data_IF_592924239026
#
_entry.id   IF_592924239026
#
_cell.length_a   1.000
_cell.length_b   1.000
_cell.length_c   1.000
_cell.angle_alpha   90.00
_cell.angle_beta   90.00
_cell.angle_gamma   90.00
#
_symmetry.space_group_name_H-M   'P 1'
#
loop_
_entity.id
_entity.type
_entity.pdbx_description
1 polymer ?
#
# COMPACT_ATOMS: atom_id res chain seq x y z
N UNK A 1 -15.13 -3.26 -16.35
CA UNK A 1 -14.97 -2.42 -15.50
C UNK A 1 -14.47 -0.63 -16.82
N UNK A 2 -13.46 -1.50 -17.85
CA UNK A 2 -12.23 -0.87 -18.86
C UNK A 2 -13.26 0.29 -19.34
N UNK A 3 -14.25 -0.40 -19.63
CA UNK A 3 -15.01 0.76 -20.46
C UNK A 3 -16.00 1.45 -19.60
N UNK A 4 -16.25 1.56 -18.84
CA UNK A 4 -17.40 2.50 -17.05
C UNK A 4 -16.90 3.70 -17.51
N UNK A 5 -17.82 4.73 -17.75
CA UNK A 5 -17.01 6.41 -16.94
C UNK A 5 -15.90 6.27 -16.30
N UNK A 6 -14.98 7.04 -15.77
CA UNK A 6 -13.82 7.81 -14.97
C UNK A 6 -14.64 7.44 -13.76
N UNK A 7 -15.28 7.99 -13.28
CA UNK A 7 -15.84 8.56 -12.05
C UNK A 7 -16.20 7.62 -11.53
N UNK A 8 -17.25 6.49 -12.11
CA UNK A 8 -17.75 4.89 -11.96
C UNK A 8 -16.22 4.25 -11.47
N UNK A 9 -14.90 3.69 -12.75
CA UNK A 9 -13.97 3.35 -12.33
C UNK A 9 -13.02 3.97 -10.89
N UNK A 10 -12.87 5.56 -10.95
CA UNK A 10 -12.34 6.78 -9.43
C UNK A 10 -13.56 5.66 -8.29
N UNK A 11 -14.63 5.59 -8.41
CA UNK A 11 -15.41 4.89 -7.14
C UNK A 11 -15.27 3.15 -6.70
N UNK A 12 -15.03 2.54 -7.71
CA UNK A 12 -15.27 1.44 -7.97
C UNK A 12 -13.53 1.43 -7.28
N UNK A 13 -12.38 1.64 -7.67
CA UNK A 13 -11.27 1.82 -7.39
C UNK A 13 -10.71 1.92 -5.62
N UNK A 14 -11.56 3.46 -5.48
CA UNK A 14 -11.48 3.65 -3.83
C UNK A 14 -11.97 2.64 -2.93
N UNK A 15 -13.39 1.88 -3.37
CA UNK A 15 -13.54 0.73 -2.53
C UNK A 15 -12.56 -0.32 -2.44
N UNK A 16 -11.80 -1.06 -3.56
CA UNK A 16 -10.69 -1.47 -3.42
C UNK A 16 -10.01 -1.19 -2.30
N UNK A 17 -9.39 0.01 -2.78
CA UNK A 17 -8.37 0.33 -1.72
C UNK A 17 -9.03 0.48 -0.40
N UNK A 18 -10.39 0.66 0.11
CA UNK A 18 -10.53 0.18 1.58
C UNK A 18 -10.85 -0.83 1.76
N UNK A 19 -11.49 -1.91 1.28
CA UNK A 19 -11.26 -3.33 0.71
C UNK A 19 -9.86 -3.50 1.38
N UNK A 20 -8.58 -3.52 0.92
CA UNK A 20 -7.57 -3.88 1.18
C UNK A 20 -7.50 -3.29 2.67
N UNK A 21 -7.29 -1.90 3.05
CA UNK A 21 -7.09 -1.56 4.28
C UNK A 21 -7.89 -2.26 5.73
N UNK A 22 -9.55 -2.52 5.27
CA UNK A 22 -10.29 -3.36 5.82
C UNK A 22 -9.46 -4.88 6.03
N UNK A 23 -8.86 -4.97 4.99
CA UNK A 23 -8.54 -6.74 5.21
C UNK A 23 -7.46 -6.41 6.12
N UNK A 24 -6.36 -5.38 5.92
CA UNK A 24 -4.83 -5.35 6.75
C UNK A 24 -5.21 -4.81 7.97
N UNK A 25 -6.50 -3.75 8.30
CA UNK A 25 -6.61 -3.00 10.15
C UNK A 25 -7.50 -3.44 10.79
N UNK A 26 -8.31 -4.46 9.90
CA UNK A 26 -9.86 -4.55 10.20
C UNK A 26 -10.21 -6.30 10.59
N UNK A 27 -10.26 -6.91 9.50
CA UNK A 27 -10.38 -8.48 9.23
C UNK A 27 -8.94 -9.27 9.91
N UNK A 28 -7.71 -8.46 10.03
CA UNK A 28 -6.60 -9.02 10.33
C UNK A 28 -6.14 -10.43 9.40
N UNK A 29 -7.18 -10.89 7.92
CA UNK A 29 -7.35 -11.63 6.98
C UNK A 29 -7.14 -10.76 5.59
N UNK A 30 -6.04 -11.20 5.02
CA UNK A 30 -6.12 -10.64 3.66
C UNK A 30 -5.67 -11.67 2.51
N UNK A 31 -6.82 -11.44 1.76
CA UNK A 31 -6.52 -12.50 0.17
C UNK A 31 -5.29 -11.41 -0.42
N UNK A 32 -4.14 -12.90 -0.78
CA UNK A 32 -2.98 -11.96 -0.98
C UNK A 32 -2.66 -12.01 -2.80
N UNK A 33 -3.62 -13.20 -3.55
CA UNK A 33 -4.02 -12.71 -5.06
C UNK A 33 -4.49 -11.71 -5.41
N UNK A 34 -3.69 -10.75 -6.03
CA UNK A 34 -4.52 -9.77 -6.42
C UNK A 34 -4.76 -9.15 -7.83
N UNK A 35 -4.64 -10.70 -8.26
CA UNK A 35 -5.32 -11.16 -9.74
C UNK A 35 -6.87 -10.94 -10.35
N UNK A 36 -7.18 -9.76 -11.39
CA UNK A 36 -8.23 -9.08 -11.61
C UNK A 36 -9.20 -9.97 -11.89
N UNK A 37 -9.14 -11.68 -12.24
CA UNK A 37 -10.09 -12.66 -11.96
C UNK A 37 -10.68 -13.06 -10.93
N UNK A 38 -10.08 -12.13 -9.65
CA UNK A 38 -10.80 -12.81 -8.48
C UNK A 38 -11.73 -11.67 -8.25
N UNK A 39 -12.27 -10.95 -9.11
CA UNK A 39 -13.25 -9.73 -8.80
C UNK A 39 -14.15 -9.77 -10.30
N UNK A 40 -15.18 -9.44 -9.54
CA UNK A 40 -16.74 -9.17 -10.45
C UNK A 40 -17.03 -7.58 -10.35
N UNK A 41 -17.56 -7.58 -10.98
CA UNK A 41 -18.16 -5.55 -11.07
C UNK A 41 -19.50 -6.05 -11.68
N UNK A 42 -20.39 -5.75 -10.54
CA UNK A 42 -21.89 -5.32 -10.73
C UNK A 42 -22.58 -3.68 -11.69
N UNK A 43 -22.55 -3.79 -12.48
CA UNK A 43 -22.98 -2.49 -13.17
C UNK A 43 -23.87 -1.62 -12.35
N UNK A 44 -24.97 -2.68 -12.07
CA UNK A 44 -26.13 -2.38 -11.87
C UNK A 44 -26.46 -1.54 -10.28
N UNK A 45 -25.73 -2.22 -9.07
CA UNK A 45 -25.90 -1.86 -8.09
C UNK A 45 -23.78 -1.32 -7.86
N UNK A 46 -23.32 -1.36 -8.55
CA UNK A 46 -22.10 -0.63 -8.26
C UNK A 46 -21.21 -2.26 -7.13
N UNK A 47 -21.60 -2.84 -7.35
CA UNK A 47 -21.31 -3.91 -6.21
C UNK A 47 -19.61 -4.58 -6.96
N UNK A 48 -18.57 -4.78 -5.75
CA UNK A 48 -17.37 -5.51 -6.21
C UNK A 48 -17.79 -7.17 -5.86
N UNK A 49 -17.78 -8.18 -6.27
CA UNK A 49 -17.95 -9.66 -5.52
C UNK A 49 -16.73 -10.25 -5.60
N UNK A 50 -16.37 -10.74 -4.56
CA UNK A 50 -14.89 -11.09 -4.54
C UNK A 50 -15.08 -12.72 -4.57
N UNK A 51 -14.51 -13.72 -5.48
CA UNK A 51 -14.62 -14.59 -5.95
C UNK A 51 -13.55 -15.48 -5.79
N UNK A 52 -12.73 -15.78 -5.43
CA UNK A 52 -11.52 -16.59 -4.55
C UNK A 52 -11.24 -16.07 -3.28
N UNK A 53 -10.94 -17.12 -2.21
CA UNK A 53 -10.56 -17.29 -1.14
C UNK A 53 -9.57 -18.10 -0.87
N UNK A 54 -8.89 -18.86 -1.60
CA UNK A 54 -8.39 -19.80 -1.44
C UNK A 54 -6.83 -19.25 -1.41
N UNK A 55 -6.55 -17.91 -1.51
CA UNK A 55 -4.98 -17.50 -1.32
C UNK A 55 -5.31 -16.44 -0.24
N UNK A 56 -6.56 -16.62 1.05
CA UNK A 56 -6.15 -15.59 2.01
C UNK A 56 -5.51 -16.21 3.12
N UNK A 57 -4.47 -15.19 3.87
CA UNK A 57 -3.39 -15.30 4.63
C UNK A 57 -3.71 -14.73 6.19
N UNK A 58 -3.72 -14.90 7.14
CA UNK A 58 -3.59 -13.92 8.43
C UNK A 58 -2.77 -12.90 8.22
N UNK A 59 -2.99 -11.84 8.74
CA UNK A 59 -1.67 -10.38 8.65
C UNK A 59 -1.56 -10.66 10.14
N UNK A 60 0.13 -10.83 9.68
CA UNK A 60 0.78 -10.67 11.04
C UNK A 60 0.67 -8.96 11.85
N UNK A 61 0.15 -9.03 13.02
CA UNK A 61 -0.12 -7.56 13.43
C UNK A 61 0.55 -6.76 13.86
N UNK A 62 2.09 -7.24 13.89
CA UNK A 62 3.34 -6.42 13.98
C UNK A 62 3.25 -5.32 12.63
N UNK A 63 2.91 -6.04 11.20
CA UNK A 63 3.42 -5.67 10.21
C UNK A 63 1.89 -4.57 10.33
N UNK A 64 0.75 -4.59 10.02
CA UNK A 64 -0.25 -4.29 10.18
C UNK A 64 -0.04 -3.07 11.13
N UNK A 65 0.43 -2.92 12.26
CA UNK A 65 0.29 -2.23 12.90
C UNK A 65 1.37 -1.21 12.41
N UNK A 66 2.57 -1.46 12.11
CA UNK A 66 3.66 -0.99 11.18
C UNK A 66 3.05 -0.10 10.05
N UNK A 67 2.55 -0.92 9.62
CA UNK A 67 1.47 0.03 7.76
C UNK A 67 0.32 1.22 8.65
N UNK A 68 -0.29 1.11 9.88
CA UNK A 68 -0.74 2.00 10.13
C UNK A 68 0.22 2.78 11.12
N UNK A 69 1.17 2.58 11.64
CA UNK A 69 1.94 4.02 11.97
C UNK A 69 2.48 4.79 10.66
N UNK A 70 3.36 3.64 9.87
CA UNK A 70 3.71 4.47 8.72
C UNK A 70 2.99 5.18 8.06
N UNK A 71 1.20 5.01 7.67
CA UNK A 71 0.20 5.82 6.65
C UNK A 71 -0.16 6.86 7.50
N UNK A 72 0.12 7.16 9.04
CA UNK A 72 -0.01 7.81 9.80
C UNK A 72 0.85 9.27 9.73
N UNK A 73 2.34 8.48 10.08
CA UNK A 73 3.45 9.52 9.95
C UNK A 73 3.53 10.26 8.37
N UNK A 74 3.16 9.57 7.58
CA UNK A 74 3.14 10.08 5.83
C UNK A 74 2.22 11.41 5.76
N UNK A 75 0.98 11.02 6.55
CA UNK A 75 -0.13 12.47 6.36
C UNK A 75 0.59 13.42 7.59
N UNK A 76 1.57 13.20 8.01
CA UNK A 76 1.72 14.33 9.16
C UNK A 76 3.06 14.82 8.72
N UNK A 77 3.30 13.94 7.71
CA UNK A 77 4.73 14.49 6.90
C UNK A 77 6.15 14.50 7.67
N UNK A 78 6.07 13.71 8.51
CA UNK A 78 7.04 13.03 9.80
C UNK A 78 7.88 11.72 9.09
N UNK A 79 9.03 12.34 8.14
CA UNK A 79 9.84 11.15 7.39
C UNK A 79 10.79 10.61 8.27
N UNK A 80 11.09 10.72 9.20
CA UNK A 80 11.71 10.33 10.51
C UNK A 80 10.90 8.90 11.45
N UNK A 81 9.56 8.91 11.29
CA UNK A 81 8.87 8.12 12.09
C UNK A 81 8.52 7.27 10.46
N UNK A 82 8.08 7.67 9.78
CA UNK A 82 7.87 6.85 7.91
C UNK A 82 8.76 5.81 7.95
N UNK A 83 10.36 6.24 8.61
CA UNK A 83 11.44 5.36 7.86
C UNK A 83 11.44 4.27 9.15
N UNK A 84 10.79 4.88 10.48
CA UNK A 84 11.10 4.05 11.49
C UNK A 84 10.22 2.96 11.46
N UNK A 85 9.02 3.23 10.98
CA UNK A 85 7.75 2.07 10.93
C UNK A 85 8.11 1.33 9.56
N UNK A 86 8.49 1.69 8.77
CA UNK A 86 9.11 1.44 7.57
C UNK A 86 10.30 -0.12 8.12
N UNK A 87 10.98 0.33 9.09
CA UNK A 87 11.79 -0.81 9.36
C UNK A 87 11.29 -1.91 10.57
N UNK A 88 10.54 -1.59 11.24
CA UNK A 88 9.57 -1.72 12.43
C UNK A 88 8.56 -3.12 11.38
N UNK A 89 7.67 -2.69 10.34
CA UNK A 89 7.29 -3.51 9.75
C UNK A 89 8.18 -4.50 8.73
N UNK A 90 8.88 -4.26 9.11
CA UNK A 90 10.19 -5.58 7.78
C UNK A 90 9.84 -4.98 6.56
N UNK A 91 9.44 -3.72 6.07
CA UNK A 91 9.60 -3.42 4.57
C UNK A 91 11.11 -3.22 4.47
N UNK A 92 12.07 -2.64 4.95
CA UNK A 92 13.11 -2.46 4.92
C UNK A 92 14.38 -2.69 5.61
N UNK A 93 15.32 -2.99 5.51
CA UNK A 93 16.11 -3.38 6.38
C UNK A 93 16.83 -2.13 6.86
N UNK A 94 17.18 -2.42 8.20
CA UNK A 94 18.58 -0.99 8.67
C UNK A 94 19.40 -1.01 7.91
N UNK A 95 20.27 -1.69 7.25
CA UNK A 95 21.22 -1.97 6.72
C UNK A 95 21.51 -0.89 5.42
N UNK A 96 20.15 -1.29 5.06
CA UNK A 96 19.66 -0.34 4.06
C UNK A 96 19.20 1.37 4.43
N UNK A 97 19.06 1.10 5.45
CA UNK A 97 19.08 3.08 5.53
C UNK A 97 20.27 3.59 6.11
N UNK A 98 21.03 2.63 6.49
CA UNK A 98 22.44 2.91 7.24
C UNK A 98 23.35 3.28 5.90
N UNK A 99 23.49 2.92 5.00
CA UNK A 99 23.90 2.67 4.12
C UNK A 99 24.09 3.47 2.87
N UNK A 100 22.35 3.99 2.40
CA UNK A 100 21.84 4.92 1.37
C UNK A 100 20.45 5.70 2.08
N UNK A 101 21.52 6.65 3.37
CA UNK A 101 19.88 7.34 3.95
C UNK A 101 19.34 8.28 3.06
N UNK A 102 20.18 8.56 1.91
CA UNK A 102 20.21 9.99 1.02
C UNK A 102 18.79 9.30 0.36
N UNK A 103 19.21 8.47 -0.61
CA UNK A 103 18.49 7.52 -1.16
C UNK A 103 16.83 7.13 -0.65
N UNK A 104 17.44 6.52 0.86
CA UNK A 104 16.15 6.20 1.33
C UNK A 104 15.02 7.44 1.43
N UNK A 105 15.94 8.35 1.92
CA UNK A 105 15.13 9.48 2.35
C UNK A 105 14.61 10.51 1.48
N UNK A 106 15.27 10.24 0.09
CA UNK A 106 14.21 10.96 -1.09
C UNK A 106 12.98 9.60 -1.50
N UNK A 107 13.31 8.67 -1.23
CA UNK A 107 11.88 7.78 -1.51
C UNK A 107 10.95 7.76 -0.67
N UNK A 108 11.29 8.30 0.59
CA UNK A 108 10.29 8.69 1.64
C UNK A 108 9.65 10.22 1.18
N UNK A 109 10.08 11.06 0.85
CA UNK A 109 9.96 12.56 0.51
C UNK A 109 9.01 12.39 -0.94
N UNK A 110 9.14 11.54 -1.48
CA UNK A 110 8.30 11.21 -3.21
C UNK A 110 7.05 10.43 -2.24
N UNK A 111 6.63 9.93 -1.68
CA UNK A 111 5.72 9.13 -1.04
C UNK A 111 5.04 10.24 -0.19
N UNK A 112 5.77 10.64 1.14
CA UNK A 112 5.28 12.06 2.08
C UNK A 112 3.95 12.82 0.96
N UNK A 113 4.63 13.27 -0.28
CA UNK A 113 4.55 14.50 -1.18
C UNK A 113 3.18 13.59 -1.65
N UNK A 114 2.95 12.49 -2.08
CA UNK A 114 2.13 12.17 -2.54
C UNK A 114 0.78 12.05 -1.64
N UNK A 115 1.00 11.10 -0.74
CA UNK A 115 0.69 11.32 0.80
C UNK A 115 -0.33 12.67 1.12
N UNK A 116 0.03 13.72 1.20
CA UNK A 116 -0.42 15.16 1.70
C UNK A 116 -1.04 15.84 0.72
N UNK A 117 -0.88 15.45 -0.97
CA UNK A 117 -1.80 16.31 -1.38
C UNK A 117 -3.00 15.67 -1.11
N UNK A 118 -4.02 16.94 -0.89
CA UNK A 118 -5.77 16.93 -0.73
C UNK A 118 -5.94 17.10 -1.93
N UNK A 119 -5.55 15.87 -2.77
CA UNK A 119 -6.03 16.18 -4.25
C UNK A 119 -5.83 14.58 -5.29
N UNK A 120 -6.92 14.52 -6.07
CA UNK A 120 -7.02 12.69 -6.39
C UNK A 120 -5.72 12.83 -7.39
N UNK A 121 -4.99 11.56 -6.51
CA UNK A 121 -3.85 11.03 -7.43
C UNK A 121 -3.97 10.28 -8.70
N UNK A 122 -3.50 10.26 -9.83
CA UNK A 122 -3.91 9.75 -11.14
C UNK A 122 -2.93 8.33 -11.26
N UNK A 123 -3.48 7.45 -11.13
CA UNK A 123 -2.66 5.96 -11.00
C UNK A 123 -2.73 5.70 -12.62
N UNK A 124 -2.55 6.55 -13.42
CA UNK A 124 -2.59 6.65 -14.79
C UNK A 124 -1.21 7.51 -15.25
N UNK A 125 -0.74 8.52 -14.41
CA UNK A 125 0.05 8.77 -14.41
C UNK A 125 1.36 8.01 -13.59
N UNK A 126 2.41 7.80 -14.28
CA UNK A 126 3.52 7.00 -13.74
C UNK A 126 4.69 7.92 -13.48
N UNK A 127 4.49 9.22 -13.62
CA UNK A 127 5.89 9.53 -13.34
C UNK A 127 6.75 9.43 -12.40
N UNK A 128 6.09 9.09 -11.12
CA UNK A 128 6.72 9.15 -10.04
C UNK A 128 7.61 7.56 -10.24
N UNK A 129 6.97 7.04 -10.85
CA UNK A 129 7.42 5.02 -10.85
C UNK A 129 8.93 4.93 -11.30
N UNK A 130 9.26 5.75 -12.48
CA UNK A 130 10.73 6.29 -12.56
C UNK A 130 11.68 6.34 -11.54
N UNK A 131 10.98 7.76 -10.82
CA UNK A 131 12.30 8.10 -9.68
C UNK A 131 12.38 7.34 -8.60
N UNK A 132 11.26 6.46 -8.10
CA UNK A 132 11.70 5.37 -6.82
C UNK A 132 11.93 4.10 -7.42
N UNK A 133 11.97 4.04 -8.54
CA UNK A 133 12.58 2.29 -9.19
C UNK A 133 13.54 2.89 -9.29
N UNK A 134 14.22 4.04 -10.18
CA UNK A 134 16.08 4.31 -10.24
C UNK A 134 16.89 4.25 -9.02
N UNK A 135 15.84 4.99 -7.80
CA UNK A 135 16.26 4.86 -6.09
C UNK A 135 16.60 3.73 -5.59
N UNK A 136 15.07 2.40 -5.89
CA UNK A 136 15.86 1.19 -5.53
C UNK A 136 16.54 0.33 -6.26
N UNK A 137 16.60 0.51 -7.42
CA UNK A 137 17.94 0.30 -8.66
C UNK A 137 19.05 -0.19 -8.36
N UNK A 138 19.52 1.21 -7.89
CA UNK A 138 21.18 2.03 -7.26
C UNK A 138 20.84 1.25 -6.23
N UNK A 139 19.93 1.11 -4.98
CA UNK A 139 20.15 0.38 -3.12
C UNK A 139 20.37 -1.48 -4.05
N UNK A 140 19.41 -1.42 -5.12
CA UNK A 140 19.64 -3.20 -5.11
C UNK A 140 21.03 -3.67 -5.83
N UNK A 141 21.99 -3.10 -6.64
CA UNK A 141 23.36 -2.71 -6.79
C UNK A 141 24.09 -2.81 -5.74
N UNK A 142 23.81 -2.20 -4.31
CA UNK A 142 25.29 -3.00 -3.58
C UNK A 142 24.48 -4.17 -2.53
N UNK A 143 25.30 -5.05 -3.18
CA UNK A 143 24.86 -6.97 -2.63
C UNK A 143 25.37 -6.95 -0.83
N UNK A 144 25.57 -5.75 -0.30
CA UNK A 144 25.66 -6.36 1.06
C UNK A 144 24.64 -5.63 2.13
N UNK A 145 23.29 -5.12 0.80
CA UNK A 145 22.15 -4.48 1.49
C UNK A 145 21.16 -6.15 0.85
N UNK A 146 21.32 -6.96 0.61
CA UNK A 146 20.49 -8.05 0.06
C UNK A 146 20.01 -8.66 1.17
N UNK A 147 18.88 -8.59 1.80
CA UNK A 147 18.35 -9.40 2.59
C UNK A 147 16.49 -9.67 1.96
N UNK A 148 16.36 -10.49 2.46
CA UNK A 148 14.59 -10.82 2.43
C UNK A 148 14.29 -10.04 3.55
N UNK A 149 13.06 -9.70 3.04
CA UNK A 149 11.42 -9.11 3.91
C UNK A 149 11.24 -10.77 4.67
N UNK A 150 10.77 -10.15 5.88
CA UNK A 150 9.89 -11.44 6.31
C UNK A 150 8.27 -11.91 5.34
N UNK A 151 8.18 -13.20 5.25
CA UNK A 151 7.08 -13.65 4.62
C UNK A 151 5.89 -12.71 4.36
N UNK A 152 5.71 -12.30 5.94
CA UNK A 152 4.27 -11.82 6.03
C UNK A 152 4.35 -10.24 5.40
N UNK A 153 5.26 -9.78 5.32
CA UNK A 153 5.68 -8.56 4.55
C UNK A 153 5.34 -8.52 3.55
N UNK A 154 6.37 -9.68 2.14
CA UNK A 154 5.95 -10.02 1.18
C UNK A 154 4.77 -9.92 0.49
N UNK A 155 3.38 -10.75 1.07
CA UNK A 155 2.56 -11.18 1.13
C UNK A 155 1.64 -9.76 1.20
N UNK A 156 1.50 -8.99 1.94
CA UNK A 156 1.20 -7.51 2.29
C UNK A 156 1.96 -6.74 0.79
N UNK A 157 3.13 -6.47 0.92
CA UNK A 157 3.83 -5.69 -0.23
C UNK A 157 3.14 -6.08 -1.58
N UNK A 158 2.42 -7.26 -1.92
CA UNK A 158 2.26 -7.85 -3.32
C UNK A 158 1.12 -7.43 -3.10
N UNK A 159 0.13 -7.52 -2.30
CA UNK A 159 -1.39 -7.23 -2.10
C UNK A 159 -1.66 -5.88 -2.64
N UNK A 160 -0.65 -5.13 -1.84
CA UNK A 160 -0.23 -3.48 -2.42
C UNK A 160 0.03 -3.24 -3.68
N UNK A 161 0.78 -3.57 -4.17
CA UNK A 161 1.70 -3.23 -4.96
C UNK A 161 0.52 -3.81 -6.30
N UNK A 162 -0.06 -5.28 -6.53
CA UNK A 162 -1.02 -5.66 -7.03
C UNK A 162 -2.40 -4.66 -7.27
N UNK A 163 -2.70 -3.85 -6.17
CA UNK A 163 -4.01 -2.92 -5.74
C UNK A 163 -3.72 -2.11 -6.87
N UNK A 164 -2.18 -1.49 -6.52
CA UNK A 164 -1.57 -0.20 -7.11
C UNK A 164 -1.64 -0.04 -8.79
N UNK A 165 -1.11 -1.32 -9.01
CA UNK A 165 -1.18 -1.87 -10.59
C UNK A 165 -2.74 -2.14 -10.91
N UNK A 166 -3.46 -2.42 -10.84
CA UNK A 166 -4.95 -2.38 -10.66
C UNK A 166 -5.27 -0.84 -10.79
N UNK A 167 -5.08 -0.08 -10.07
CA UNK A 167 -5.06 1.37 -10.14
C UNK A 167 -4.96 1.92 -11.49
N UNK A 168 -3.34 1.52 -12.01
CA UNK A 168 -3.15 1.73 -13.07
C UNK A 168 -3.76 1.34 -14.51
N UNK A 169 -3.97 0.42 -14.62
CA UNK A 169 -4.89 -0.12 -15.34
C UNK A 169 -6.20 0.47 -16.06
N UNK A 170 -6.76 0.81 -14.93
CA UNK A 170 -8.39 1.48 -14.36
C UNK A 170 -7.97 3.04 -14.75
N UNK A 171 -6.72 3.44 -14.92
CA UNK A 171 -6.32 5.02 -14.82
C UNK A 171 -6.95 5.95 -13.78
N UNK A 172 -7.29 4.82 -12.94
CA UNK A 172 -7.85 5.74 -11.77
C UNK A 172 -7.47 6.84 -11.16
N UNK A 173 -8.56 7.95 -10.66
CA UNK A 173 -7.82 9.18 -10.02
C UNK A 173 -8.72 9.28 -8.89
N UNK A 174 -8.08 9.07 -7.77
CA UNK A 174 -8.78 9.08 -5.97
C UNK A 174 -7.73 9.45 -5.08
N UNK A 175 -8.26 10.26 -4.26
CA UNK A 175 -7.85 11.02 -2.92
C UNK A 175 -7.33 9.76 -2.11
N UNK A 176 -6.09 9.69 -2.11
CA UNK A 176 -5.73 8.43 -1.07
C UNK A 176 -5.26 9.24 0.10
N UNK A 177 -4.93 10.58 0.07
CA UNK A 177 -4.94 11.54 1.72
C UNK A 177 -6.39 10.79 2.27
N UNK A 178 -7.67 11.61 1.50
CA UNK A 178 -8.79 11.32 2.32
C UNK A 178 -9.02 10.30 2.67
N UNK A 179 -8.59 8.91 1.91
CA UNK A 179 -9.48 7.59 2.41
C UNK A 179 -8.41 7.13 3.23
N UNK A 180 -7.16 7.44 3.30
CA UNK A 180 -6.01 6.92 4.30
C UNK A 180 -6.86 7.75 5.78
N UNK A 181 -6.97 8.98 5.52
CA UNK A 181 -7.68 9.54 6.89
C UNK A 181 -8.86 9.08 7.51
N UNK A 182 -9.67 8.36 6.62
CA UNK A 182 -11.23 7.71 6.59
C UNK A 182 -10.61 6.58 7.97
N UNK A 183 -9.67 5.79 6.72
CA UNK A 183 -9.38 4.58 7.15
C UNK A 183 -8.91 4.09 8.86
N UNK A 184 -7.62 5.55 8.89
CA UNK A 184 -7.09 5.57 9.75
C UNK A 184 -8.06 6.09 11.58
N UNK A 185 -9.19 6.61 10.56
CA UNK A 185 -10.19 7.35 12.06
C UNK A 185 -11.09 6.18 12.36
N UNK A 186 -11.29 5.01 11.20
CA UNK A 186 -12.20 3.84 11.60
C UNK A 186 -12.15 2.82 11.64
N UNK A 187 -10.44 2.39 12.09
CA UNK A 187 -10.01 1.41 12.21
C UNK A 187 -9.37 1.45 13.85
N UNK A 188 -8.88 0.38 14.66
CA UNK A 188 -7.60 0.44 15.57
C UNK A 188 -6.56 -1.00 14.97
N UNK A 189 -5.57 -0.69 15.91
CA UNK A 189 -4.41 -1.42 15.93
C UNK A 189 -5.00 -2.84 16.07
N UNK A 190 -4.18 -3.67 15.79
CA UNK A 190 -4.63 -5.11 15.58
C UNK A 190 -3.96 -5.19 16.92
N UNK A 191 -4.82 -5.99 18.26
CA UNK A 191 -3.96 -6.95 19.36
C UNK A 191 -2.34 -7.58 18.84
N UNK A 192 -1.36 -7.66 19.36
CA UNK A 192 -0.55 -8.15 19.25
C UNK A 192 -0.50 -9.35 20.02
N UNK A 193 -0.60 -11.07 19.63
CA UNK A 193 -0.36 -12.10 20.18
C UNK A 193 0.29 -11.51 21.97
N UNK A 194 -0.17 -12.14 22.73
CA UNK A 194 -0.09 -12.23 24.15
C UNK A 194 1.46 -13.44 24.13
N UNK A 195 2.41 -13.32 24.41
CA UNK A 195 3.40 -13.84 24.58
C UNK A 195 3.23 -14.85 25.51
#
# INVERSE_FOLDING_TARGET
LGSEPPERRDAVYARLIRLVARELFDFGVMQTDPNFANFRYRPETGEIVLLDFGACRPVDPIVANGYRKMLAAGLNGNAAEVLAATIEAGFMMPIVAEKHPERVNRMIDIVINEMRADAPFDFGDRAFIPLLRDEGYAIAQDKDTWAFPPIETLFVQRKVSGTALLGARLKAKVNIRRITEEVLASTAPLPLAAA
#
